data_IF_060733010034
#
_entry.id   IF_060733010034
#
_cell.length_a   1.000
_cell.length_b   1.000
_cell.length_c   1.000
_cell.angle_alpha   90.00
_cell.angle_beta   90.00
_cell.angle_gamma   90.00
#
_symmetry.space_group_name_H-M   'P 1'
#
loop_
_entity.id
_entity.type
_entity.pdbx_description
1 polymer ?
#
# COMPACT_ATOMS: atom_id res chain seq x y z
N UNK A 1 12.75 37.86 -27.81
CA UNK A 1 13.41 36.41 -27.73
C UNK A 1 14.28 36.27 -27.02
N UNK A 2 14.19 35.84 -25.84
CA UNK A 2 14.03 34.49 -25.73
C UNK A 2 13.83 33.79 -24.55
N UNK A 3 12.86 33.09 -24.01
CA UNK A 3 12.53 32.38 -22.85
C UNK A 3 13.09 31.82 -22.37
N UNK A 4 13.52 31.64 -20.73
CA UNK A 4 14.35 30.92 -20.47
C UNK A 4 13.59 30.10 -19.86
N UNK A 5 13.25 28.88 -20.14
CA UNK A 5 11.96 27.92 -19.89
C UNK A 5 12.85 27.49 -18.68
N UNK A 6 13.22 27.37 -17.58
CA UNK A 6 13.47 26.95 -16.49
C UNK A 6 12.67 25.46 -16.42
N UNK A 7 13.08 24.06 -17.11
CA UNK A 7 12.80 23.03 -17.17
C UNK A 7 13.53 21.96 -15.70
N UNK A 8 12.42 22.40 -14.79
CA UNK A 8 12.13 21.96 -13.78
C UNK A 8 12.61 20.64 -14.00
N UNK A 9 13.68 19.58 -14.29
CA UNK A 9 13.75 17.98 -14.28
C UNK A 9 13.05 17.66 -13.17
N UNK A 10 11.78 17.16 -12.96
CA UNK A 10 11.22 16.38 -11.85
C UNK A 10 12.41 15.31 -11.91
N UNK A 11 13.15 15.05 -10.98
CA UNK A 11 13.49 13.60 -10.47
C UNK A 11 12.37 12.76 -9.99
N UNK A 12 11.87 11.95 -10.31
CA UNK A 12 10.37 11.09 -10.41
C UNK A 12 11.66 10.12 -9.39
N UNK A 13 11.68 10.67 -8.34
CA UNK A 13 11.47 10.11 -6.89
C UNK A 13 10.63 8.75 -6.78
N UNK A 14 11.21 7.68 -7.86
CA UNK A 14 10.21 6.17 -7.27
C UNK A 14 10.92 6.15 -6.02
N UNK A 15 10.93 6.93 -4.91
CA UNK A 15 10.99 6.44 -3.82
C UNK A 15 9.65 6.47 -2.68
N UNK A 16 8.56 5.98 -3.55
CA UNK A 16 7.59 5.32 -2.77
C UNK A 16 7.96 3.48 -2.85
N UNK A 17 7.29 3.30 -2.30
CA UNK A 17 7.05 1.84 -1.95
C UNK A 17 7.17 0.72 -0.33
N UNK A 18 6.49 0.15 -0.24
CA UNK A 18 7.03 -0.10 1.52
C UNK A 18 7.38 -1.95 1.24
N UNK A 19 8.72 -2.24 1.22
CA UNK A 19 9.38 -3.72 1.87
C UNK A 19 8.62 -4.58 2.01
N UNK A 20 7.96 -5.67 2.42
CA UNK A 20 6.93 -6.28 2.58
C UNK A 20 7.71 -8.26 2.77
N UNK A 21 7.85 -8.77 4.09
CA UNK A 21 8.85 -9.66 3.60
C UNK A 21 7.97 -11.02 4.76
N UNK A 22 8.11 -12.29 3.87
CA UNK A 22 7.24 -13.97 3.96
C UNK A 22 6.24 -13.57 3.63
N UNK A 23 5.57 -14.94 3.05
CA UNK A 23 4.02 -14.89 2.35
C UNK A 23 2.90 -14.53 3.46
N UNK A 24 2.81 -14.45 4.58
CA UNK A 24 1.81 -14.08 5.31
C UNK A 24 1.76 -12.86 5.66
N UNK A 25 2.39 -12.08 5.66
CA UNK A 25 2.92 -10.46 5.65
C UNK A 25 2.84 -9.67 4.09
N UNK A 26 3.22 -10.66 3.61
CA UNK A 26 2.79 -10.18 1.90
C UNK A 26 0.99 -10.49 1.27
N UNK A 27 0.58 -11.14 2.16
CA UNK A 27 -0.77 -11.16 1.86
C UNK A 27 -1.28 -10.18 2.41
N UNK A 28 -1.15 -10.12 3.70
CA UNK A 28 -2.29 -9.34 4.58
C UNK A 28 -2.03 -7.60 4.38
N UNK A 29 -0.96 -7.19 3.88
CA UNK A 29 0.03 -5.95 3.30
C UNK A 29 -0.97 -5.75 2.38
N UNK A 30 -0.75 -6.53 1.06
CA UNK A 30 -1.31 -6.39 -0.42
C UNK A 30 -3.11 -6.22 -0.04
N UNK A 31 -3.88 -7.26 1.05
CA UNK A 31 -5.10 -7.11 1.02
C UNK A 31 -5.83 -5.53 1.65
N UNK A 32 -4.86 -4.68 2.57
CA UNK A 32 -5.44 -3.88 3.41
C UNK A 32 -4.62 -2.93 2.26
N UNK A 33 -3.82 -2.85 1.86
CA UNK A 33 -3.14 -1.67 0.99
C UNK A 33 -4.48 -1.41 -0.24
N UNK A 34 -4.70 -2.51 -0.81
CA UNK A 34 -6.24 -2.60 -1.61
C UNK A 34 -7.65 -2.39 -1.35
N UNK A 35 -7.59 -3.08 -0.24
CA UNK A 35 -8.89 -2.01 0.82
C UNK A 35 -8.81 -0.62 0.70
N UNK A 36 -7.70 0.09 0.98
CA UNK A 36 -7.28 1.99 1.13
C UNK A 36 -7.74 2.14 -0.04
N UNK A 37 -7.19 1.76 -1.68
CA UNK A 37 -7.15 2.25 -2.90
C UNK A 37 -8.81 1.90 -3.59
N UNK A 38 -8.84 0.49 -2.95
CA UNK A 38 -11.05 0.40 -3.43
C UNK A 38 -11.66 1.64 -2.52
N UNK A 39 -11.20 1.69 -1.40
CA UNK A 39 -12.36 2.17 -0.72
C UNK A 39 -12.56 3.86 -1.03
N UNK A 40 -11.16 4.35 -1.35
CA UNK A 40 -10.81 5.73 -2.14
C UNK A 40 -11.44 5.94 -3.41
N UNK A 41 -11.17 4.87 -3.86
CA UNK A 41 -11.90 4.87 -5.75
C UNK A 41 -11.12 5.86 -6.40
N UNK A 42 -12.19 6.81 -6.94
CA UNK A 42 -11.29 8.20 -7.54
C UNK A 42 -10.82 9.42 -6.63
N UNK A 43 -9.58 9.22 -6.60
CA UNK A 43 -9.55 10.60 -5.52
C UNK A 43 -10.10 11.83 -5.69
N UNK A 44 -10.55 12.73 -4.99
CA UNK A 44 -11.00 13.96 -5.42
C UNK A 44 -9.60 15.18 -5.50
N UNK A 45 -10.69 15.57 -6.58
CA UNK A 45 -9.48 16.73 -7.00
C UNK A 45 -9.16 18.03 -5.95
N UNK A 46 -9.56 18.65 -4.81
CA UNK A 46 -9.83 19.15 -3.96
C UNK A 46 -8.78 18.31 -2.70
N UNK A 47 -7.81 18.98 -2.68
CA UNK A 47 -6.85 18.30 -1.18
C UNK A 47 -6.85 18.00 0.16
N UNK A 48 -8.33 18.88 0.45
CA UNK A 48 -8.96 18.71 1.78
C UNK A 48 -9.65 17.62 1.95
N UNK A 49 -10.36 17.10 1.00
CA UNK A 49 -11.19 16.45 0.56
C UNK A 49 -10.54 14.82 0.29
N UNK A 50 -9.75 14.62 0.10
CA UNK A 50 -8.67 14.03 -0.73
C UNK A 50 -8.37 13.30 0.63
N UNK A 51 -7.77 14.36 1.29
CA UNK A 51 -6.41 13.96 2.61
C UNK A 51 -7.86 13.17 3.53
N UNK A 52 -8.84 14.02 3.71
CA UNK A 52 -10.20 13.31 4.72
C UNK A 52 -10.46 12.06 4.19
N UNK A 53 -10.83 11.82 2.94
CA UNK A 53 -11.39 10.31 2.01
C UNK A 53 -10.03 8.91 2.43
N UNK A 54 -8.99 10.02 2.21
CA UNK A 54 -7.80 8.50 2.44
C UNK A 54 -7.84 8.15 3.76
N UNK A 55 -7.70 9.11 4.83
CA UNK A 55 -7.86 8.60 6.36
C UNK A 55 -8.59 8.36 6.47
N UNK A 56 -9.87 8.60 6.44
CA UNK A 56 -11.65 7.64 6.44
C UNK A 56 -10.97 6.33 5.75
N UNK A 57 -10.74 6.05 4.29
CA UNK A 57 -10.21 4.44 4.20
C UNK A 57 -9.39 3.88 4.90
N UNK A 58 -7.92 4.55 5.47
CA UNK A 58 -7.10 4.43 6.15
C UNK A 58 -8.02 3.57 7.49
N UNK A 59 -8.40 4.39 8.41
CA UNK A 59 -9.24 4.12 9.51
C UNK A 59 -10.31 2.61 9.29
N UNK A 60 -11.16 3.12 8.48
CA UNK A 60 -11.82 1.90 8.29
C UNK A 60 -11.10 0.57 7.75
N UNK A 61 -10.09 0.47 6.74
CA UNK A 61 -9.33 -0.88 6.72
C UNK A 61 -8.71 -1.47 7.62
N UNK A 62 -7.89 -0.61 8.48
CA UNK A 62 -7.18 -0.77 9.96
C UNK A 62 -8.29 -1.32 11.06
N UNK A 63 -9.17 -1.19 11.56
CA UNK A 63 -10.27 -1.17 12.00
C UNK A 63 -10.46 -3.12 11.89
N UNK A 64 -10.81 -2.96 9.86
CA UNK A 64 -11.32 -4.27 9.41
C UNK A 64 -10.39 -5.42 10.29
N UNK A 65 -9.12 -4.89 9.59
CA UNK A 65 -7.91 -6.26 9.94
C UNK A 65 -7.35 -6.44 11.57
N UNK A 66 -7.52 -4.89 12.53
CA UNK A 66 -7.65 -5.12 13.82
C UNK A 66 -8.74 -6.51 14.14
N UNK A 67 -9.48 -6.35 13.74
CA UNK A 67 -10.58 -6.61 14.15
C UNK A 67 -10.25 -8.50 14.26
N UNK A 68 -10.30 -8.93 13.17
CA UNK A 68 -9.42 -9.94 12.19
C UNK A 68 -8.35 -10.79 12.85
N UNK A 69 -7.81 -9.99 13.37
CA UNK A 69 -6.78 -10.21 14.37
C UNK A 69 -7.24 -10.44 16.09
N UNK A 70 -7.86 -9.52 16.54
CA UNK A 70 -8.63 -9.95 17.53
C UNK A 70 -9.30 -11.28 18.03
N UNK A 71 -9.81 -11.45 16.76
CA UNK A 71 -11.02 -12.63 16.51
C UNK A 71 -9.78 -14.05 16.37
N UNK A 72 -8.91 -14.35 16.36
CA UNK A 72 -7.85 -15.00 15.71
C UNK A 72 -8.44 -15.83 14.73
N UNK A 73 -8.75 -14.56 13.75
CA UNK A 73 -9.09 -14.90 12.09
C UNK A 73 -7.41 -14.98 11.32
N UNK A 74 -6.81 -14.09 12.13
CA UNK A 74 -5.12 -14.18 10.82
C UNK A 74 -4.21 -15.00 11.58
N UNK A 75 -4.18 -16.31 10.30
CA UNK A 75 -3.70 -17.47 10.40
C UNK A 75 -2.06 -17.17 10.08
N UNK A 76 -1.56 -17.98 10.26
CA UNK A 76 0.05 -18.28 9.71
C UNK A 76 0.30 -19.77 9.68
N UNK A 77 -0.15 -20.73 8.66
CA UNK A 77 -0.42 -22.04 8.71
C UNK A 77 -1.55 -22.62 9.13
N UNK A 78 -1.92 -23.47 10.17
CA UNK A 78 -3.28 -23.68 11.20
C UNK A 78 -2.98 -22.92 12.41
N UNK A 79 -2.16 -21.94 12.81
CA UNK A 79 -2.02 -21.72 13.91
C UNK A 79 -2.26 -19.63 14.01
N UNK A 80 -3.38 -19.60 14.78
CA UNK A 80 -3.65 -18.01 14.94
C UNK A 80 -1.98 -17.01 15.31
N UNK A 81 -1.88 -16.00 14.58
CA UNK A 81 -0.91 -15.31 15.09
C UNK A 81 -0.68 -14.73 16.62
N UNK A 82 0.35 -14.35 17.16
CA UNK A 82 0.43 -14.05 18.49
C UNK A 82 0.73 -12.46 18.34
N UNK A 83 1.03 -12.15 19.52
CA UNK A 83 0.45 -10.82 19.50
C UNK A 83 1.83 -10.04 19.29
N UNK A 84 3.33 -10.97 19.50
CA UNK A 84 4.43 -10.37 18.65
C UNK A 84 4.48 -10.79 17.57
N UNK A 85 4.09 -11.79 16.81
CA UNK A 85 4.12 -11.38 15.54
C UNK A 85 3.20 -10.39 15.01
N UNK A 86 1.78 -9.98 15.57
CA UNK A 86 1.06 -9.17 14.89
C UNK A 86 1.78 -7.57 15.17
N UNK A 87 2.87 -7.44 16.32
CA UNK A 87 3.26 -6.18 16.51
C UNK A 87 4.09 -5.87 14.90
N UNK A 88 4.88 -6.52 14.67
CA UNK A 88 5.82 -6.41 13.39
C UNK A 88 4.79 -6.32 11.85
N UNK A 89 3.51 -6.81 11.90
CA UNK A 89 2.41 -6.23 11.15
C UNK A 89 2.45 -5.01 11.29
N UNK A 90 1.65 -5.20 12.39
CA UNK A 90 1.45 -3.82 12.65
C UNK A 90 2.13 -2.45 12.00
N UNK A 91 3.57 -2.83 12.55
CA UNK A 91 4.98 -1.61 11.76
C UNK A 91 4.62 -1.60 9.84
N UNK A 92 4.07 -3.11 9.59
CA UNK A 92 3.93 -2.76 8.13
C UNK A 92 2.84 -2.55 7.69
N UNK A 93 1.87 -2.04 8.50
CA UNK A 93 0.58 -1.47 8.06
C UNK A 93 0.68 0.13 7.92
N UNK A 94 1.58 0.20 9.22
CA UNK A 94 2.04 1.87 9.60
C UNK A 94 2.34 2.27 8.06
N UNK A 95 3.66 1.35 7.84
CA UNK A 95 4.46 1.98 6.38
C UNK A 95 3.14 1.90 5.29
N UNK A 96 2.52 0.86 5.13
CA UNK A 96 1.75 0.97 4.10
C UNK A 96 0.63 1.94 3.84
N UNK A 97 -0.16 2.61 5.30
CA UNK A 97 -0.91 3.27 5.11
C UNK A 97 -0.29 4.55 4.93
N UNK A 98 0.81 5.12 5.47
CA UNK A 98 1.64 6.45 4.79
C UNK A 98 2.05 5.99 3.46
N UNK A 99 2.66 5.24 3.27
CA UNK A 99 2.90 5.27 1.19
C UNK A 99 1.57 5.15 0.53
N UNK A 100 0.90 4.72 1.15
CA UNK A 100 -0.16 5.25 0.17
C UNK A 100 -1.41 6.43 0.12
N UNK A 101 -0.96 7.18 1.41
CA UNK A 101 -1.48 8.26 2.24
C UNK A 101 -0.31 9.21 1.17
N UNK A 102 0.77 9.16 1.01
CA UNK A 102 1.84 9.77 -0.12
C UNK A 102 1.42 9.98 -1.09
N UNK A 103 1.46 8.45 -1.88
CA UNK A 103 0.88 8.30 -2.86
C UNK A 103 -0.23 8.82 -3.84
N UNK A 104 -1.23 8.97 -3.41
CA UNK A 104 -2.33 9.81 -3.35
C UNK A 104 -2.68 10.71 -3.46
N UNK A 105 -1.84 11.69 -4.57
CA UNK A 105 -1.68 13.34 -4.72
C UNK A 105 -2.55 13.89 -5.57
N UNK A 106 -3.30 13.33 -6.63
CA UNK A 106 -4.22 13.46 -7.94
C UNK A 106 -5.10 12.97 -8.00
N UNK A 107 -6.05 13.76 -8.80
CA UNK A 107 -7.39 13.33 -8.85
C UNK A 107 -7.88 12.01 -9.99
N UNK A 108 -6.88 10.99 -9.24
CA UNK A 108 -7.02 9.72 -10.42
C UNK A 108 -7.04 8.48 -9.61
N UNK A 109 -7.51 7.64 -9.85
CA UNK A 109 -7.83 5.82 -9.37
C UNK A 109 -6.44 5.44 -9.54
N UNK A 110 -6.42 4.84 -8.37
CA UNK A 110 -5.01 3.81 -7.61
C UNK A 110 -5.16 2.41 -7.86
N UNK A 111 -4.37 2.02 -7.78
CA UNK A 111 -3.85 0.59 -8.28
C UNK A 111 -2.59 0.02 -7.38
N UNK A 112 -2.59 -1.13 -6.54
CA UNK A 112 -1.70 -1.94 -5.64
C UNK A 112 -1.07 -2.85 -6.96
N UNK A 113 0.74 -2.50 -7.24
CA UNK A 113 1.54 -3.36 -7.83
C UNK A 113 2.36 -3.86 -6.98
N UNK A 114 3.22 -4.84 -6.82
CA UNK A 114 4.14 -5.54 -6.95
C UNK A 114 5.44 -5.13 -7.62
N UNK A 115 6.45 -4.32 -7.15
CA UNK A 115 7.88 -4.95 -7.29
C UNK A 115 8.81 -6.07 -6.81
N UNK A 116 9.25 -7.11 -7.69
CA UNK A 116 9.95 -7.90 -7.63
C UNK A 116 11.29 -7.71 -7.27
N UNK A 117 11.98 -8.77 -6.04
CA UNK A 117 13.54 -8.18 -6.03
C UNK A 117 14.38 -8.01 -7.32
N UNK A 118 13.73 -8.69 -8.67
CA UNK A 118 14.41 -8.93 -9.81
C UNK A 118 14.06 -7.08 -10.31
N UNK A 119 13.42 -6.23 -10.12
CA UNK A 119 13.01 -5.09 -10.15
C UNK A 119 11.67 -5.19 -11.14
N UNK A 120 11.32 -6.37 -11.64
CA UNK A 120 10.54 -6.51 -12.42
C UNK A 120 8.59 -6.36 -11.70
N UNK A 121 8.14 -5.90 -12.43
CA UNK A 121 6.30 -4.84 -11.68
C UNK A 121 5.62 -5.92 -12.93
N UNK A 122 4.70 -6.22 -11.28
CA UNK A 122 3.71 -7.66 -11.87
C UNK A 122 2.37 -6.68 -10.85
N UNK A 123 0.95 -6.72 -11.35
CA UNK A 123 0.00 -7.23 -10.64
C UNK A 123 0.10 -7.86 -9.64
N UNK A 124 -0.67 -7.91 -8.53
CA UNK A 124 -0.18 -8.78 -7.29
C UNK A 124 -0.97 -10.19 -7.77
N UNK A 125 -1.77 -10.47 -8.97
CA UNK A 125 -2.79 -11.27 -9.27
C UNK A 125 -1.77 -12.49 -10.18
N UNK A 126 -0.49 -11.78 -10.81
CA UNK A 126 0.15 -12.22 -12.02
C UNK A 126 1.36 -12.91 -11.55
N UNK A 127 1.55 -12.69 -10.09
CA UNK A 127 3.15 -12.64 -9.94
C UNK A 127 3.46 -14.49 -9.87
N UNK A 128 4.73 -14.29 -9.70
CA UNK A 128 5.08 -15.96 -10.09
C UNK A 128 5.22 -16.50 -8.42
N UNK A 129 5.15 -17.45 -8.29
CA UNK A 129 4.77 -18.36 -6.63
C UNK A 129 6.61 -19.01 -6.56
N UNK A 130 7.25 -19.08 -5.64
CA UNK A 130 6.12 -18.55 -4.05
C UNK A 130 7.25 -17.49 -3.90
N UNK A 131 6.94 -16.43 -3.12
CA UNK A 131 7.79 -14.79 -2.96
C UNK A 131 7.74 -14.37 -1.37
N UNK A 132 9.04 -14.41 -1.31
CA UNK A 132 9.66 -14.41 0.18
C UNK A 132 9.91 -12.84 0.57
N UNK A 133 9.68 -11.83 -0.27
CA UNK A 133 10.04 -10.82 -0.34
C UNK A 133 9.58 -9.75 -1.29
N UNK A 134 8.87 -8.75 -1.56
CA UNK A 134 8.33 -7.76 -2.81
C UNK A 134 8.61 -6.10 -2.15
N UNK A 135 8.32 -5.18 -2.69
CA UNK A 135 8.17 -4.10 -2.40
C UNK A 135 6.72 -3.40 -3.08
N UNK A 136 5.84 -3.52 -2.23
CA UNK A 136 4.58 -3.12 -2.30
C UNK A 136 4.04 -1.78 -2.69
N UNK A 137 3.72 -1.30 -4.23
CA UNK A 137 3.54 0.30 -4.70
C UNK A 137 2.35 0.22 -4.88
N UNK A 138 2.10 1.46 -4.80
CA UNK A 138 0.63 2.53 -5.42
C UNK A 138 1.08 3.02 -5.59
N UNK A 139 0.24 3.43 -7.01
CA UNK A 139 0.83 3.57 -8.14
C UNK A 139 -0.83 4.13 -9.07
N UNK A 140 -0.81 5.35 -9.56
CA UNK A 140 -1.94 6.10 -10.54
C UNK A 140 -2.43 4.95 -11.83
N UNK A 141 -3.74 4.78 -12.02
CA UNK A 141 -3.79 4.73 -12.95
C UNK A 141 -4.51 5.15 -14.30
#
# INVERSE_FOLDING_TARGET
MSIAYLIAVALQATAGGVVVENVPQIGIATRHARCIVRQVGVAPADEAARASKVQEAVRGCRAFIENDFTQGRVMVGDRPVNRRWWGRMQATLDAVEADVAAAIATEKQYKIIWELPDGARVDAYAAPEPLTRIRLLTVPL
#
